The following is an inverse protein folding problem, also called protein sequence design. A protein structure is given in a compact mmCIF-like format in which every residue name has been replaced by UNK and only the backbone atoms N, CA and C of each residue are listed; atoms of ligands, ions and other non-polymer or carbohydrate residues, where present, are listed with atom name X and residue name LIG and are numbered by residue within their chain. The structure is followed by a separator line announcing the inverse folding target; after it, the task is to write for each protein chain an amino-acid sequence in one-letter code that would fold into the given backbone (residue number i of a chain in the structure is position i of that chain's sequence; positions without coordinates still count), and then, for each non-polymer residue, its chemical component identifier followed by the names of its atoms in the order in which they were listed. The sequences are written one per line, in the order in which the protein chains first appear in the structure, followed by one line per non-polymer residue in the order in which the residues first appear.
data_IF_521183367356
#
_entry.id   IF_521183367356
#
_cell.length_a   1.000
_cell.length_b   1.000
_cell.length_c   1.000
_cell.angle_alpha   90.00
_cell.angle_beta   90.00
_cell.angle_gamma   90.00
#
_symmetry.space_group_name_H-M   'P 1'
#
loop_
_entity.id
_entity.type
_entity.pdbx_description
1 polymer ?
#
# COMPACT_ATOMS: atom_id res chain seq x y z
N UNK A 1 -17.74 7.77 -22.58
CA UNK A 1 -16.84 6.75 -22.67
C UNK A 1 -15.68 6.77 -21.86
N UNK A 2 -14.85 5.62 -20.78
CA UNK A 2 -14.18 5.53 -19.92
C UNK A 2 -13.86 3.96 -20.37
N UNK A 3 -12.55 4.04 -19.90
CA UNK A 3 -11.64 2.72 -19.80
C UNK A 3 -11.06 2.63 -18.51
N UNK A 4 -11.53 3.08 -17.52
CA UNK A 4 -11.15 2.35 -16.50
C UNK A 4 -12.10 2.97 -15.17
N UNK A 5 -12.04 2.52 -14.01
CA UNK A 5 -13.11 2.70 -12.76
C UNK A 5 -12.10 2.69 -11.74
N UNK A 6 -11.90 4.03 -10.91
CA UNK A 6 -11.20 3.70 -9.66
C UNK A 6 -12.10 4.07 -8.82
N UNK A 7 -11.67 2.98 -7.46
CA UNK A 7 -12.55 2.67 -6.83
C UNK A 7 -11.73 2.92 -5.19
N UNK A 8 -12.21 3.82 -4.72
CA UNK A 8 -12.30 4.16 -3.00
C UNK A 8 -12.72 3.14 -2.23
N UNK A 9 -11.95 1.97 -2.11
CA UNK A 9 -13.37 1.66 -1.16
C UNK A 9 -12.48 0.27 -1.06
N UNK A 10 -12.73 -0.67 0.67
CA UNK A 10 -11.92 -1.62 0.93
C UNK A 10 -13.07 -2.66 1.10
N UNK A 11 -12.23 -3.87 0.92
CA UNK A 11 -13.09 -4.94 2.26
C UNK A 11 -14.15 -5.22 1.09
N UNK A 12 -15.15 -5.78 2.41
CA UNK A 12 -16.67 -5.91 1.78
C UNK A 12 -17.45 -4.69 0.85
N UNK A 13 -16.79 -3.62 1.16
CA UNK A 13 -17.16 -2.42 0.69
C UNK A 13 -16.94 -2.41 -0.67
N UNK A 14 -15.64 -2.60 -0.78
CA UNK A 14 -15.19 -2.70 -2.73
C UNK A 14 -15.88 -3.89 -3.20
N UNK A 15 -16.45 -5.07 -2.42
CA UNK A 15 -16.78 -6.24 -3.09
C UNK A 15 -18.41 -5.95 -3.44
N UNK A 16 -19.06 -5.24 -2.52
CA UNK A 16 -20.46 -4.69 -2.58
C UNK A 16 -20.34 -4.16 -4.07
N UNK A 17 -19.30 -2.65 -3.86
CA UNK A 17 -19.56 -1.39 -4.95
C UNK A 17 -18.73 -2.28 -6.26
N UNK A 18 -18.11 -3.14 -6.13
CA UNK A 18 -18.33 -3.98 -7.71
C UNK A 18 -19.15 -4.50 -7.98
N UNK A 19 -19.58 -5.35 -7.29
CA UNK A 19 -20.81 -6.09 -7.49
C UNK A 19 -22.39 -5.45 -8.20
N UNK A 20 -22.14 -4.43 -7.15
CA UNK A 20 -23.44 -2.79 -8.34
C UNK A 20 -22.81 -2.72 -9.64
N UNK A 21 -21.58 -2.21 -9.69
CA UNK A 21 -21.52 -1.83 -10.96
C UNK A 21 -21.32 -2.82 -12.27
N UNK A 22 -21.34 -4.56 -11.69
CA UNK A 22 -21.60 -5.66 -12.89
C UNK A 22 -22.96 -5.82 -12.87
N UNK A 23 -24.11 -5.04 -12.53
CA UNK A 23 -24.99 -4.80 -12.68
C UNK A 23 -25.56 -3.74 -13.97
N UNK A 24 -25.20 -2.55 -13.86
CA UNK A 24 -24.76 -1.88 -15.00
C UNK A 24 -23.58 -2.32 -16.32
N UNK A 25 -23.66 -3.73 -16.67
CA UNK A 25 -22.78 -3.85 -17.35
C UNK A 25 -21.28 -2.84 -17.44
N UNK A 26 -20.76 -2.84 -16.63
CA UNK A 26 -19.29 -2.40 -16.26
C UNK A 26 -18.98 -3.49 -15.31
N UNK A 27 -17.80 -4.22 -16.07
CA UNK A 27 -17.30 -5.32 -15.68
C UNK A 27 -15.66 -5.55 -15.86
N UNK A 28 -14.37 -5.73 -15.05
CA UNK A 28 -13.05 -5.83 -15.04
C UNK A 28 -12.92 -6.60 -15.96
N UNK A 29 -13.74 -7.43 -16.55
CA UNK A 29 -13.35 -7.67 -17.83
C UNK A 29 -13.68 -6.86 -19.15
N UNK A 30 -14.30 -5.69 -19.28
CA UNK A 30 -14.32 -5.17 -20.34
C UNK A 30 -13.35 -3.22 -19.44
N UNK A 31 -13.66 -3.13 -18.30
CA UNK A 31 -13.07 -2.15 -17.52
C UNK A 31 -11.53 -2.22 -17.37
N UNK A 32 -10.71 -1.44 -16.87
CA UNK A 32 -9.65 -1.70 -15.89
C UNK A 32 -10.04 -1.35 -14.13
N UNK A 33 -10.46 -2.24 -13.13
CA UNK A 33 -10.49 -1.67 -11.80
C UNK A 33 -9.58 -1.26 -11.14
N UNK A 34 -9.49 -0.46 -10.68
CA UNK A 34 -8.06 -0.03 -9.71
C UNK A 34 -8.55 0.63 -8.39
N UNK A 35 -8.08 -0.18 -7.43
CA UNK A 35 -8.12 0.46 -6.50
C UNK A 35 -7.07 1.25 -5.33
N UNK A 36 -7.25 1.61 -4.42
CA UNK A 36 -5.83 1.50 -3.15
C UNK A 36 -5.39 1.06 -2.73
N UNK A 37 -4.77 1.08 -1.82
CA UNK A 37 -3.78 -0.13 -1.22
C UNK A 37 -4.93 -1.03 -0.10
N UNK A 38 -5.02 -2.38 -0.94
CA UNK A 38 -5.82 -2.94 -0.48
C UNK A 38 -4.80 -3.89 0.86
N UNK A 39 -3.73 -3.53 1.28
CA UNK A 39 -3.42 -4.78 1.99
C UNK A 39 -2.79 -5.61 1.84
N UNK A 40 -2.90 -6.19 0.76
CA UNK A 40 -2.74 -7.66 0.12
C UNK A 40 -4.22 -8.72 1.00
N UNK A 41 -5.15 -7.84 1.05
CA UNK A 41 -6.35 -8.65 1.72
C UNK A 41 -6.70 -10.00 0.65
N UNK A 42 -6.73 -11.17 1.34
CA UNK A 42 -6.56 -12.59 0.67
C UNK A 42 -8.12 -13.04 0.57
N UNK A 43 -9.24 -12.57 0.78
CA UNK A 43 -10.24 -12.31 0.67
C UNK A 43 -10.35 -11.99 -0.71
N UNK A 44 -10.15 -11.20 -1.52
CA UNK A 44 -9.92 -10.30 -2.71
C UNK A 44 -9.60 -11.77 -4.06
N UNK A 45 -8.83 -12.38 -3.43
CA UNK A 45 -8.28 -14.04 -4.27
C UNK A 45 -9.13 -14.62 -4.38
N UNK A 46 -10.33 -15.14 -2.90
CA UNK A 46 -11.28 -15.57 -3.94
C UNK A 46 -12.17 -15.26 -4.54
N UNK A 47 -12.52 -14.13 -4.54
CA UNK A 47 -13.75 -13.09 -5.39
C UNK A 47 -13.30 -13.17 -7.11
N UNK A 48 -13.52 -14.11 -7.77
CA UNK A 48 -13.29 -14.14 -8.94
C UNK A 48 -14.10 -13.07 -10.45
N UNK A 49 -15.12 -13.04 -9.43
CA UNK A 49 -16.07 -11.91 -9.96
C UNK A 49 -15.61 -10.20 -10.12
N UNK A 50 -14.76 -10.31 -9.02
CA UNK A 50 -14.43 -8.81 -9.29
C UNK A 50 -13.21 -8.55 -9.41
N UNK A 51 -12.35 -9.80 -10.84
CA UNK A 51 -10.82 -9.90 -11.17
C UNK A 51 -11.02 -9.61 -12.95
N UNK A 52 -9.89 -9.16 -13.36
CA UNK A 52 -8.88 -8.70 -12.78
C UNK A 52 -8.96 -7.30 -11.79
N UNK A 53 -8.36 -7.05 -10.66
CA UNK A 53 -8.11 -5.75 -9.94
C UNK A 53 -6.57 -5.75 -9.70
N UNK A 54 -6.56 -4.01 -9.66
CA UNK A 54 -5.31 -3.48 -9.49
C UNK A 54 -5.27 -2.20 -8.48
N UNK A 55 -4.10 -2.23 -7.96
CA UNK A 55 -3.83 -1.42 -6.75
C UNK A 55 -2.52 -0.97 -6.54
N UNK A 56 -1.94 -0.52 -5.74
CA UNK A 56 -0.43 0.33 -5.40
C UNK A 56 -0.69 -0.36 -4.47
N UNK A 57 0.71 -0.60 -3.61
CA UNK A 57 0.78 -1.15 -2.64
C UNK A 57 2.20 -1.47 -1.90
N UNK A 58 2.45 -1.52 -0.59
CA UNK A 58 3.62 -1.76 -0.44
C UNK A 58 4.98 -3.11 -0.97
N UNK A 59 5.76 -3.17 -0.77
CA UNK A 59 6.47 -4.23 -1.44
C UNK A 59 5.94 -5.43 -0.14
N UNK A 60 5.44 -6.14 -1.13
CA UNK A 60 4.79 -7.92 -0.37
C UNK A 60 6.08 -8.68 0.60
N UNK A 61 7.02 -8.87 -0.38
CA UNK A 61 7.84 -9.31 0.86
C UNK A 61 8.48 -9.14 1.66
N UNK A 62 8.78 -7.51 1.75
CA UNK A 62 9.19 -6.53 3.16
C UNK A 62 8.12 -6.27 3.94
N UNK A 63 6.82 -6.76 3.79
CA UNK A 63 5.49 -7.23 4.61
C UNK A 63 5.59 -8.19 5.19
N UNK A 64 6.26 -9.89 4.60
CA UNK A 64 6.24 -10.55 5.10
C UNK A 64 6.98 -10.77 6.18
N UNK A 65 8.72 -10.51 5.29
CA UNK A 65 9.74 -10.41 6.20
C UNK A 65 9.57 -9.83 8.01
N UNK A 66 8.50 -8.52 7.64
CA UNK A 66 8.27 -7.83 8.73
C UNK A 66 7.54 -8.41 10.02
N UNK A 67 6.11 -8.68 9.36
CA UNK A 67 5.23 -9.73 9.81
C UNK A 67 5.79 -10.80 10.64
N UNK A 68 6.66 -11.86 10.26
CA UNK A 68 7.82 -12.98 10.55
C UNK A 68 8.45 -12.16 11.72
N UNK A 69 9.25 -11.05 11.80
CA UNK A 69 9.78 -10.58 12.71
C UNK A 69 9.11 -10.48 13.91
N UNK A 70 8.14 -9.48 13.85
CA UNK A 70 7.17 -8.63 14.63
C UNK A 70 6.75 -10.35 15.39
N UNK A 71 5.93 -11.20 14.72
CA UNK A 71 4.89 -12.09 15.63
C UNK A 71 6.45 -12.81 16.20
N UNK A 72 7.27 -12.87 15.65
CA UNK A 72 8.71 -13.83 16.79
C UNK A 72 8.59 -13.06 18.04
N UNK A 73 8.95 -11.87 17.74
CA UNK A 73 9.20 -10.91 19.21
C UNK A 73 8.25 -10.65 20.13
N UNK A 74 6.58 -10.72 19.66
CA UNK A 74 5.51 -10.30 20.41
C UNK A 74 4.68 -11.09 20.26
N UNK A 75 4.77 -12.07 19.74
CA UNK A 75 3.78 -13.22 19.73
C UNK A 75 2.28 -12.88 18.77
N UNK A 76 2.20 -11.73 17.99
CA UNK A 76 1.01 -11.09 17.57
C UNK A 76 1.53 -10.54 16.56
N UNK A 77 0.21 -10.65 15.45
CA UNK A 77 0.60 -9.93 13.91
C UNK A 77 0.75 -8.27 14.15
N UNK A 78 1.49 -7.74 13.49
CA UNK A 78 1.38 -6.33 13.11
C UNK A 78 0.15 -5.45 12.41
N UNK A 79 -0.30 -4.64 13.02
CA UNK A 79 -1.62 -3.86 12.52
C UNK A 79 -0.86 -3.12 11.61
N UNK A 80 -1.56 -2.29 10.47
CA UNK A 80 -1.06 -0.63 9.41
C UNK A 80 -0.64 0.59 10.08
N UNK A 81 -0.84 0.30 11.76
CA UNK A 81 -0.43 1.54 12.34
C UNK A 81 1.20 1.35 12.53
N UNK A 82 1.40 -0.36 13.58
CA UNK A 82 2.41 -0.72 13.83
C UNK A 82 3.44 -0.81 12.65
N UNK A 83 2.98 -0.53 11.59
CA UNK A 83 3.84 -1.03 10.32
C UNK A 83 4.48 0.49 10.16
N UNK A 84 3.32 1.50 9.64
CA UNK A 84 3.83 2.63 9.51
C UNK A 84 4.55 3.48 10.90
N UNK A 85 4.12 2.83 11.66
CA UNK A 85 5.03 3.91 12.96
C UNK A 85 6.42 3.20 13.03
N UNK A 86 6.74 2.04 13.03
CA UNK A 86 8.06 1.11 12.67
C UNK A 86 8.79 1.94 11.72
N UNK A 87 8.80 2.60 11.26
CA UNK A 87 9.47 3.05 9.66
C UNK A 87 9.49 4.53 9.91
N UNK A 88 8.02 5.67 10.40
CA UNK A 88 8.49 6.35 10.96
C UNK A 88 9.33 6.93 11.98
N UNK A 89 9.91 6.11 13.20
CA UNK A 89 10.79 5.92 14.31
C UNK A 89 11.64 6.01 12.99
N UNK A 90 11.80 5.10 11.94
CA UNK A 90 13.35 4.53 11.90
C UNK A 90 13.90 6.18 10.65
N UNK A 91 12.06 6.58 10.13
CA UNK A 91 12.78 8.10 8.98
C UNK A 91 13.54 8.99 10.24
N UNK A 92 13.01 9.09 11.35
CA UNK A 92 13.17 9.92 12.33
C UNK A 92 14.56 10.06 13.17
N UNK A 93 15.36 8.97 13.42
CA UNK A 93 15.88 8.83 13.69
C UNK A 93 16.96 8.85 12.47
N UNK A 94 17.24 8.39 11.37
CA UNK A 94 17.48 8.81 10.44
C UNK A 94 18.25 9.83 10.14
N UNK A 95 16.98 11.05 9.78
CA UNK A 95 17.27 12.86 9.85
C UNK A 95 18.18 13.11 11.18
N UNK A 96 17.91 12.39 12.38
CA UNK A 96 18.29 12.74 13.57
C UNK A 96 19.82 12.80 13.27
N UNK A 97 20.64 11.74 12.52
CA UNK A 97 21.49 11.07 12.29
C UNK A 97 22.37 12.48 11.18
N UNK A 98 21.75 12.82 10.31
CA UNK A 98 21.89 13.67 9.36
C UNK A 98 22.14 15.35 9.82
N UNK A 99 21.28 15.84 10.83
CA UNK A 99 21.12 17.12 11.04
C UNK A 99 21.53 17.31 12.09
N UNK A 100 21.80 19.01 12.71
CA UNK A 100 21.80 18.85 13.92
C UNK A 100 19.92 19.11 14.30
N UNK A 101 19.51 18.28 15.40
CA UNK A 101 18.50 18.10 15.81
C UNK A 101 17.43 19.58 16.15
N UNK A 102 17.76 20.38 15.90
CA UNK A 102 17.29 22.06 16.36
C UNK A 102 15.80 22.30 15.50
N UNK A 103 15.14 21.40 14.73
CA UNK A 103 14.10 22.06 14.24
C UNK A 103 13.20 20.95 13.23
N UNK A 104 12.51 20.53 13.81
CA UNK A 104 11.85 19.44 13.05
C UNK A 104 11.39 19.89 11.67
N UNK A 105 10.79 21.11 11.38
CA UNK A 105 10.50 21.67 9.70
C UNK A 105 11.76 21.96 8.87
N UNK A 106 12.93 21.96 9.24
CA UNK A 106 14.18 21.68 9.26
C UNK A 106 14.30 20.69 8.02
N UNK A 107 14.31 19.82 8.77
CA UNK A 107 14.44 18.16 8.75
C UNK A 107 13.78 17.91 7.01
N UNK A 108 12.05 18.13 7.04
CA UNK A 108 11.59 18.25 5.80
C UNK A 108 11.50 18.83 4.83
N UNK A 109 12.05 20.03 5.20
CA UNK A 109 11.99 20.75 3.76
C UNK A 109 13.41 20.51 3.21
N UNK A 110 14.37 20.03 3.63
CA UNK A 110 15.72 19.19 2.48
C UNK A 110 15.01 18.03 1.84
N UNK A 111 15.68 18.19 0.29
CA UNK A 111 15.16 16.87 0.01
C UNK A 111 16.03 15.82 0.72
N UNK A 112 15.43 14.67 1.03
CA UNK A 112 15.87 13.04 1.28
C UNK A 112 14.89 12.15 1.02
N UNK A 113 15.84 10.47 1.05
CA UNK A 113 15.10 9.83 0.27
C UNK A 113 15.60 8.74 1.69
N UNK A 114 14.07 8.41 2.12
CA UNK A 114 14.55 6.92 3.68
C UNK A 114 14.15 5.82 2.74
N UNK A 115 14.98 4.58 2.54
CA UNK A 115 14.27 3.01 2.36
C UNK A 115 13.91 2.58 4.01
N UNK A 116 12.79 2.96 4.04
CA UNK A 116 12.40 2.15 5.54
C UNK A 116 11.69 0.42 4.97
N UNK A 117 11.21 -0.03 6.09
CA UNK A 117 10.80 -1.70 5.92
C UNK A 117 9.48 -1.60 4.79
N UNK A 118 8.72 -0.82 5.05
CA UNK A 118 7.39 -0.93 3.38
C UNK A 118 7.93 -0.20 2.78
N UNK A 119 8.48 0.39 2.24
CA UNK A 119 9.04 0.97 1.17
C UNK A 119 10.58 2.57 1.24
N UNK A 120 9.66 3.10 -0.02
CA UNK A 120 10.99 4.20 -0.18
C UNK A 120 10.20 5.32 -0.25
N UNK A 121 10.26 6.47 1.11
CA UNK A 121 9.92 7.20 1.30
C UNK A 121 10.90 8.89 0.63
N UNK A 122 10.49 8.97 -0.41
CA UNK A 122 10.80 10.66 -0.78
C UNK A 122 10.36 11.64 -0.25
N UNK A 123 11.34 12.62 0.40
CA UNK A 123 11.20 14.07 1.24
C UNK A 123 11.45 14.83 0.45
N UNK A 124 10.85 16.03 0.11
CA UNK A 124 10.22 17.42 -0.63
C UNK A 124 9.53 18.62 -0.29
N UNK A 125 10.32 19.41 0.20
CA UNK A 125 9.21 20.50 0.32
C UNK A 125 8.18 20.34 1.20
N UNK A 126 8.35 20.02 2.17
CA UNK A 126 7.71 19.49 3.60
C UNK A 126 6.61 18.34 3.15
N UNK A 127 6.96 17.72 2.44
CA UNK A 127 6.11 16.58 1.70
C UNK A 127 6.83 14.90 1.65
N UNK A 128 6.10 14.10 2.00
CA UNK A 128 6.32 12.73 2.13
C UNK A 128 5.44 11.99 0.33
N UNK A 129 6.79 11.30 -0.16
CA UNK A 129 6.09 10.68 -1.31
C UNK A 129 6.69 9.57 -1.12
N UNK A 130 6.29 8.57 -0.98
CA UNK A 130 5.63 7.39 -0.67
C UNK A 130 5.67 6.48 -2.00
N UNK A 131 6.77 5.60 -2.37
CA UNK A 131 7.07 4.98 -3.55
C UNK A 131 6.30 3.45 -3.15
N UNK A 132 5.08 3.58 -3.52
CA UNK A 132 4.59 2.24 -4.05
C UNK A 132 4.64 1.09 -5.17
N UNK A 133 4.71 -0.24 -4.95
CA UNK A 133 4.59 -1.20 -6.14
C UNK A 133 3.30 -1.23 -6.95
N UNK A 134 2.90 -1.86 -7.45
CA UNK A 134 2.04 -1.95 -8.74
C UNK A 134 1.43 -3.69 -8.99
N UNK A 135 0.53 -4.25 -8.30
CA UNK A 135 -0.01 -5.12 -7.83
C UNK A 135 -1.38 -5.41 -9.46
N UNK A 136 -1.54 -6.71 -9.55
CA UNK A 136 -2.49 -7.54 -10.42
C UNK A 136 -2.90 -8.55 -9.33
N UNK A 137 -4.85 -8.77 -9.15
CA UNK A 137 -5.05 -10.11 -8.84
C UNK A 137 -5.77 -9.81 -9.84
N UNK A 138 -5.18 -11.39 -10.65
CA UNK A 138 -6.31 -11.91 -11.39
C UNK A 138 -6.01 -13.77 -11.23
N UNK A 139 -7.67 -14.25 -11.60
CA UNK A 139 -7.76 -15.66 -11.55
C UNK A 139 -7.11 -16.25 -9.67
N UNK A 140 -7.23 -15.62 -9.03
CA UNK A 140 -7.18 -15.74 -7.76
C UNK A 140 -5.28 -15.96 -7.25
N UNK A 141 -4.96 -15.22 -8.23
CA UNK A 141 -3.16 -14.88 -8.16
C UNK A 141 -3.37 -13.43 -7.60
N UNK A 142 -2.27 -13.28 -6.90
CA UNK A 142 -1.46 -11.69 -7.12
C UNK A 142 0.31 -11.73 -7.76
N UNK A 143 -0.20 -10.62 -8.64
CA UNK A 143 0.97 -10.71 -9.42
C UNK A 143 1.31 -8.65 -9.41
N UNK A 144 2.91 -8.79 -8.75
CA UNK A 144 3.48 -7.39 -8.91
C UNK A 144 3.87 -7.07 -10.72
N UNK A 145 3.26 -5.74 -10.86
CA UNK A 145 3.62 -5.33 -12.42
C UNK A 145 4.60 -4.80 -12.59
N UNK A 146 4.65 -3.70 -11.69
CA UNK A 146 5.78 -2.75 -11.02
C UNK A 146 5.97 -2.17 -10.04
#
# INVERSE_FOLDING_TARGET
NFDSVIISDFEESLKSVVTSLLYTDVSPKKKSFITFNQWFDESLLKEKTIQPIYYPSINKKNLEEFETKFNKEFNEYPNYLSLLSYDLVGLIYYLSLNTEFTDINKLFKKKNSFKGKIGIFDIKNNKIYHRLNFYQINDGKLKEIF
#
